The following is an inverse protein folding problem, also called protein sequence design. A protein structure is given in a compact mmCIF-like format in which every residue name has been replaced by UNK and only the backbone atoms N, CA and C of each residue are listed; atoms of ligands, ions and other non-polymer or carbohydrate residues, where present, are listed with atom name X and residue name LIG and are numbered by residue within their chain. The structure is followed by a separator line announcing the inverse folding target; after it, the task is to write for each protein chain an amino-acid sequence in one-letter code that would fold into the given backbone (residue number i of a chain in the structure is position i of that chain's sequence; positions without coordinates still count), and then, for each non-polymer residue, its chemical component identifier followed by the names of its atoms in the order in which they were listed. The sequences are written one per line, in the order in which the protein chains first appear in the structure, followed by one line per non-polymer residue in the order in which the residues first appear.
data_IF_042506156898
#
_entry.id   IF_042506156898
#
_cell.length_a   1.000
_cell.length_b   1.000
_cell.length_c   1.000
_cell.angle_alpha   90.00
_cell.angle_beta   90.00
_cell.angle_gamma   90.00
#
_symmetry.space_group_name_H-M   'P 1'
#
loop_
_entity.id
_entity.type
_entity.pdbx_description
1 polymer ?
#
# COMPACT_ATOMS: atom_id res chain seq x y z
N UNK A 1 -23.03 -34.17 -10.87
CA UNK A 1 -23.65 -33.34 -9.51
C UNK A 1 -21.90 -32.44 -9.28
N UNK A 2 -22.18 -31.38 -10.05
CA UNK A 2 -20.95 -30.22 -9.61
C UNK A 2 -20.79 -29.77 -8.18
N UNK A 3 -19.63 -30.12 -7.76
CA UNK A 3 -18.99 -29.83 -6.48
C UNK A 3 -18.63 -28.37 -6.81
N UNK A 4 -19.82 -27.70 -5.51
CA UNK A 4 -18.84 -26.04 -4.76
C UNK A 4 -18.24 -26.51 -4.12
N UNK A 5 -16.59 -25.84 -5.37
CA UNK A 5 -15.46 -26.03 -4.61
C UNK A 5 -15.72 -24.77 -3.19
N UNK A 6 -15.12 -25.20 -2.26
CA UNK A 6 -15.02 -24.00 -1.33
C UNK A 6 -14.46 -22.98 -1.91
N UNK A 7 -14.37 -21.73 -2.03
CA UNK A 7 -13.69 -20.66 -2.57
C UNK A 7 -12.62 -20.32 -1.49
N UNK A 8 -10.88 -20.41 -1.56
CA UNK A 8 -10.70 -20.45 -1.21
C UNK A 8 -10.63 -18.95 -0.03
N UNK A 9 -10.68 -19.00 1.04
CA UNK A 9 -11.10 -18.19 2.51
C UNK A 9 -10.04 -17.29 2.19
N UNK A 10 -8.54 -17.53 1.98
CA UNK A 10 -7.16 -16.16 1.10
C UNK A 10 -7.49 -15.26 0.73
N UNK A 11 -8.46 -15.19 -0.55
CA UNK A 11 -8.37 -14.08 -1.11
C UNK A 11 -9.87 -13.13 -0.78
N UNK A 12 -10.65 -13.73 0.40
CA UNK A 12 -11.72 -12.47 0.62
C UNK A 12 -11.03 -11.62 1.66
N UNK A 13 -9.74 -12.13 2.72
CA UNK A 13 -9.56 -11.28 4.06
C UNK A 13 -8.29 -10.14 2.89
N UNK A 14 -7.25 -10.92 2.03
CA UNK A 14 -6.83 -9.65 1.07
C UNK A 14 -7.56 -9.06 0.32
N UNK A 15 -8.52 -8.95 -0.37
CA UNK A 15 -9.67 -8.34 -0.54
C UNK A 15 -10.59 -7.22 -0.29
N UNK A 16 -10.47 -7.68 0.91
CA UNK A 16 -11.23 -6.44 2.16
C UNK A 16 -10.16 -5.65 2.27
N UNK A 17 -9.05 -5.92 2.56
CA UNK A 17 -7.84 -4.73 2.67
C UNK A 17 -7.59 -3.81 1.64
N UNK A 18 -7.32 -3.76 0.37
CA UNK A 18 -7.33 -3.70 -0.62
C UNK A 18 -8.82 -2.50 -1.04
N UNK A 19 -9.89 -3.31 -0.38
CA UNK A 19 -11.16 -2.68 -0.66
C UNK A 19 -11.29 -1.41 0.45
N UNK A 20 -10.85 -1.46 1.55
CA UNK A 20 -10.49 -0.81 2.26
C UNK A 20 -9.62 0.54 1.78
N UNK A 21 -8.50 0.69 1.48
CA UNK A 21 -7.71 1.17 0.96
C UNK A 21 -8.35 2.13 -0.08
N UNK A 22 -9.06 1.36 -1.16
CA UNK A 22 -9.92 1.83 -2.17
C UNK A 22 -11.09 2.87 -1.42
N UNK A 23 -11.58 2.46 -0.75
CA UNK A 23 -12.77 3.36 -0.10
C UNK A 23 -11.92 4.39 0.58
N UNK A 24 -10.95 4.79 1.79
CA UNK A 24 -10.80 5.32 2.91
C UNK A 24 -9.64 6.29 1.99
N UNK A 25 -8.77 6.19 0.85
CA UNK A 25 -8.06 7.16 0.69
C UNK A 25 -8.20 8.27 -0.30
N UNK A 26 -9.87 7.55 -0.90
CA UNK A 26 -10.00 9.21 -1.41
C UNK A 26 -11.19 10.14 -0.17
N UNK A 27 -11.09 9.49 0.85
CA UNK A 27 -11.34 10.68 1.63
C UNK A 27 -10.46 11.18 2.36
N UNK A 28 -9.52 11.24 2.11
CA UNK A 28 -8.35 11.99 2.58
C UNK A 28 -7.54 12.66 1.48
N UNK A 29 -8.11 13.61 1.19
CA UNK A 29 -8.20 14.41 -0.05
C UNK A 29 -7.41 15.58 0.91
N UNK A 30 -6.25 16.26 0.40
CA UNK A 30 -5.35 17.27 0.97
C UNK A 30 -6.23 18.56 1.78
N UNK A 31 -6.32 18.91 2.86
CA UNK A 31 -7.02 19.91 3.16
C UNK A 31 -6.07 21.08 4.34
N UNK A 32 -6.28 22.40 4.43
CA UNK A 32 -4.96 22.98 4.83
C UNK A 32 -5.41 23.19 6.72
N UNK A 33 -4.69 23.25 7.20
CA UNK A 33 -5.12 23.50 8.73
C UNK A 33 -5.95 24.63 8.80
N UNK A 34 -7.05 25.42 10.14
CA UNK A 34 -7.27 26.08 10.82
C UNK A 34 -7.21 26.10 11.69
N UNK A 35 -7.58 27.24 12.58
CA UNK A 35 -7.54 27.84 13.87
C UNK A 35 -8.58 26.65 15.06
N UNK A 36 -9.22 25.79 14.07
CA UNK A 36 -10.24 24.93 14.57
C UNK A 36 -9.52 23.22 14.57
N UNK A 37 -7.95 23.01 13.74
CA UNK A 37 -7.77 21.84 13.91
C UNK A 37 -6.32 21.53 12.51
N UNK A 38 -5.74 20.48 12.48
CA UNK A 38 -4.50 20.73 11.76
C UNK A 38 -5.29 20.45 10.48
N UNK A 39 -4.33 20.54 9.35
CA UNK A 39 -4.61 20.09 7.82
C UNK A 39 -3.79 18.40 7.64
N UNK A 40 -5.01 18.35 6.09
CA UNK A 40 -4.53 16.70 6.08
C UNK A 40 -3.60 17.10 4.76
N UNK A 41 -2.37 16.29 4.37
CA UNK A 41 -0.86 16.44 3.51
C UNK A 41 -1.73 15.30 2.98
N UNK A 42 -2.30 14.27 3.38
CA UNK A 42 -2.68 12.96 2.88
C UNK A 42 -2.02 11.52 3.61
N UNK A 43 -2.10 10.64 2.94
CA UNK A 43 -1.92 9.41 4.06
C UNK A 43 -0.15 8.86 4.21
N UNK A 44 0.30 8.75 4.92
CA UNK A 44 1.03 7.76 4.79
C UNK A 44 0.91 6.36 4.88
N UNK A 45 1.21 5.47 3.21
CA UNK A 45 1.02 4.14 3.91
C UNK A 45 1.85 3.49 4.26
N UNK A 46 2.13 2.35 5.12
CA UNK A 46 2.76 1.03 5.41
C UNK A 46 2.97 0.21 4.77
N UNK A 47 3.78 -0.40 4.30
CA UNK A 47 3.14 -1.80 3.22
C UNK A 47 2.08 -1.54 2.37
N UNK A 48 1.73 -3.16 1.71
CA UNK A 48 2.61 -4.08 2.30
C UNK A 48 3.69 -4.22 1.37
N UNK A 49 4.61 -3.32 0.49
CA UNK A 49 5.85 -3.55 -0.56
C UNK A 49 6.78 -3.36 0.71
N UNK A 50 6.73 -3.88 2.29
CA UNK A 50 8.03 -4.18 2.97
C UNK A 50 8.39 -5.77 2.94
N UNK A 51 9.64 -5.47 3.40
CA UNK A 51 10.89 -7.10 3.71
C UNK A 51 10.20 -7.89 4.87
N UNK A 52 9.94 -9.23 4.16
CA UNK A 52 9.12 -9.97 5.21
C UNK A 52 10.17 -10.49 6.24
N UNK A 53 11.38 -10.19 6.00
CA UNK A 53 12.50 -10.47 7.01
C UNK A 53 12.32 -9.11 8.25
N UNK A 54 12.29 -8.05 8.02
CA UNK A 54 11.82 -7.14 8.68
C UNK A 54 10.47 -6.16 8.48
N UNK A 55 9.56 -7.35 9.22
CA UNK A 55 8.34 -6.78 9.13
C UNK A 55 7.63 -5.97 10.17
N UNK A 56 8.29 -6.45 11.05
CA UNK A 56 8.06 -5.67 12.49
C UNK A 56 6.39 -6.02 13.05
N UNK A 57 5.63 -5.62 13.14
CA UNK A 57 4.41 -5.66 13.57
C UNK A 57 3.31 -5.72 12.40
N UNK A 58 4.03 -6.17 11.15
CA UNK A 58 3.23 -6.09 10.02
C UNK A 58 2.66 -7.73 10.02
N UNK A 59 1.43 -8.04 9.69
CA UNK A 59 1.09 -9.74 9.43
C UNK A 59 1.59 -10.20 8.20
N UNK A 60 2.53 -11.19 8.49
CA UNK A 60 3.10 -11.74 7.24
C UNK A 60 2.61 -12.38 6.04
N UNK A 61 1.16 -12.45 6.24
CA UNK A 61 0.09 -12.99 4.92
C UNK A 61 -0.18 -11.57 4.44
N UNK A 62 -0.38 -10.58 4.87
CA UNK A 62 -0.42 -8.92 3.82
C UNK A 62 0.90 -8.25 3.38
N UNK A 63 1.50 -9.03 3.56
CA UNK A 63 2.96 -8.39 3.18
C UNK A 63 2.83 -8.93 1.51
N UNK A 64 3.39 -8.45 0.57
CA UNK A 64 3.35 -8.21 -0.45
C UNK A 64 4.55 -8.19 -1.61
N UNK A 65 5.16 -8.60 -2.62
CA UNK A 65 6.29 -8.31 -3.66
C UNK A 65 5.57 -7.31 -4.52
N UNK A 66 6.40 -7.05 -5.73
CA UNK A 66 5.60 -6.51 -6.74
C UNK A 66 5.20 -7.50 -8.10
N UNK A 67 6.06 -8.43 -8.07
CA UNK A 67 5.59 -9.27 -9.09
C UNK A 67 6.55 -9.15 -9.98
N UNK A 68 5.80 -9.42 -11.59
CA UNK A 68 5.92 -9.11 -12.86
C UNK A 68 6.32 -7.73 -13.39
N UNK A 69 5.29 -6.95 -12.58
CA UNK A 69 4.74 -5.60 -13.05
C UNK A 69 4.68 -4.72 -11.52
N UNK A 70 5.77 -3.65 -11.13
CA UNK A 70 5.64 -3.15 -9.71
C UNK A 70 5.00 -2.09 -9.62
N UNK A 71 4.43 -1.18 -10.89
CA UNK A 71 3.28 -0.01 -11.22
C UNK A 71 1.58 -0.64 -11.15
N UNK A 72 1.72 -1.91 -11.81
CA UNK A 72 0.51 -2.71 -11.84
C UNK A 72 -0.19 -3.10 -10.39
N UNK A 73 1.29 -3.60 -9.81
CA UNK A 73 0.62 -4.07 -8.24
C UNK A 73 0.49 -2.58 -7.32
N UNK A 74 1.20 -1.42 -7.57
CA UNK A 74 0.95 -0.22 -6.69
C UNK A 74 -0.53 -0.14 -6.97
N UNK A 75 -0.89 0.70 -8.38
CA UNK A 75 -2.35 0.53 -7.97
C UNK A 75 -3.42 -0.31 -8.22
N UNK A 76 -3.21 -1.93 -8.17
CA UNK A 76 -3.88 -2.50 -7.97
C UNK A 76 -4.26 -2.38 -6.26
N UNK A 77 -3.26 -2.38 -5.70
CA UNK A 77 -3.26 -2.32 -4.30
C UNK A 77 -3.59 -0.79 -3.45
N UNK A 78 -3.46 0.36 -3.56
CA UNK A 78 -3.84 1.36 -3.62
C UNK A 78 -5.00 2.02 -4.73
N UNK A 79 -5.37 1.55 -5.77
CA UNK A 79 -6.15 2.45 -6.83
C UNK A 79 -5.06 3.83 -7.26
N UNK A 80 -5.39 4.69 -6.84
CA UNK A 80 -5.10 5.72 -6.48
C UNK A 80 -4.13 6.35 -5.91
N UNK A 81 -2.66 7.44 -6.01
CA UNK A 81 -1.62 7.69 -5.31
C UNK A 81 -2.09 9.38 -4.99
N UNK A 82 -3.05 10.07 -5.91
CA UNK A 82 -3.28 11.14 -5.09
C UNK A 82 -2.96 11.72 -3.63
N UNK A 83 -3.79 10.90 -3.28
CA UNK A 83 -4.13 10.99 -1.42
C UNK A 83 -3.23 10.63 -0.90
N UNK A 84 -1.66 10.06 -0.98
CA UNK A 84 -0.88 9.79 -0.63
C UNK A 84 0.52 10.67 -0.02
N UNK A 85 0.90 10.89 0.65
CA UNK A 85 1.81 11.98 1.21
C UNK A 85 3.18 10.42 0.98
N UNK A 86 2.94 9.76 1.82
CA UNK A 86 4.05 9.22 1.96
C UNK A 86 3.74 7.85 1.62
N UNK A 87 4.73 6.46 1.34
CA UNK A 87 5.07 5.48 1.03
C UNK A 87 5.97 4.66 1.51
N UNK A 88 6.34 3.49 2.42
CA UNK A 88 6.85 2.69 3.11
C UNK A 88 7.26 2.08 1.99
N UNK A 89 8.41 1.78 1.49
CA UNK A 89 9.06 0.74 0.52
C UNK A 89 10.27 0.10 0.95
N UNK A 90 10.34 -1.17 0.74
CA UNK A 90 11.37 -2.12 1.23
C UNK A 90 12.68 -1.92 -0.37
N UNK A 91 13.21 -1.31 -0.03
CA UNK A 91 14.42 -1.07 -1.54
C UNK A 91 15.16 -2.31 -1.46
N UNK A 92 14.96 -3.25 -0.75
CA UNK A 92 15.42 -4.50 -1.27
C UNK A 92 14.78 -5.72 -2.09
N UNK A 93 13.18 -5.11 -2.63
CA UNK A 93 12.35 -6.22 -3.18
C UNK A 93 12.63 -5.80 -4.83
N UNK A 94 12.57 -7.17 -5.54
CA UNK A 94 13.07 -7.11 -6.40
C UNK A 94 11.69 -6.19 -7.26
N UNK A 95 12.37 -5.30 -8.12
CA UNK A 95 11.28 -4.08 -9.13
C UNK A 95 11.08 -3.01 -8.12
N UNK A 96 11.83 -2.79 -6.69
CA UNK A 96 11.43 -1.87 -6.40
C UNK A 96 12.09 -0.21 -6.94
N UNK A 97 12.95 -0.77 -7.69
CA UNK A 97 13.64 1.06 -8.19
C UNK A 97 12.49 1.32 -9.16
N UNK A 98 11.83 0.50 -10.06
CA UNK A 98 10.45 0.98 -10.76
C UNK A 98 9.60 1.42 -10.11
N UNK A 99 9.11 0.79 -8.98
CA UNK A 99 8.32 1.29 -7.90
C UNK A 99 8.35 2.88 -7.45
N UNK A 100 9.46 2.83 -6.68
CA UNK A 100 10.62 4.05 -6.52
C UNK A 100 10.00 5.17 -7.53
N UNK A 101 10.73 5.04 -8.71
CA UNK A 101 10.94 5.61 -9.93
C UNK A 101 9.54 6.06 -10.23
N UNK A 102 8.12 5.57 -10.17
CA UNK A 102 6.69 6.30 -10.97
C UNK A 102 6.42 6.73 -9.37
N UNK A 103 6.54 6.47 -8.19
CA UNK A 103 6.13 7.09 -7.16
C UNK A 103 6.83 8.19 -6.89
N UNK A 104 7.65 8.62 -6.74
CA UNK A 104 8.60 9.36 -6.43
C UNK A 104 7.81 10.94 -7.30
N UNK A 105 7.40 11.48 -8.59
CA UNK A 105 7.02 12.49 -8.91
C UNK A 105 5.82 12.69 -7.82
N UNK A 106 5.43 12.20 -7.02
CA UNK A 106 3.92 12.46 -6.42
C UNK A 106 3.95 12.06 -4.96
N UNK A 107 4.89 11.37 -4.81
CA UNK A 107 4.90 10.36 -3.14
C UNK A 107 6.19 10.50 -2.54
N UNK A 108 6.61 10.93 -1.51
CA UNK A 108 7.64 10.74 -0.58
C UNK A 108 8.11 9.26 -0.54
N UNK A 109 8.71 8.57 -0.83
CA UNK A 109 9.56 6.93 -0.29
C UNK A 109 9.93 7.37 1.10
N UNK A 110 9.59 6.17 1.93
CA UNK A 110 10.42 6.50 2.96
C UNK A 110 10.95 5.05 2.51
N UNK A 111 12.39 4.39 3.52
CA UNK A 111 12.96 3.10 3.20
C UNK A 111 11.99 2.21 4.53
N UNK A 112 12.07 1.72 4.13
CA UNK A 112 11.36 0.01 5.36
C UNK A 112 12.95 -0.43 5.90
N UNK A 113 13.15 0.15 7.00
CA UNK A 113 14.23 -0.43 7.73
C UNK A 113 13.79 -0.56 8.96
N UNK A 114 13.35 -1.84 9.52
CA UNK A 114 12.85 -1.95 10.84
C UNK A 114 13.90 -2.97 11.33
N UNK A 115 15.12 -2.34 11.95
CA UNK A 115 15.81 -3.61 12.72
C UNK A 115 15.21 -4.83 13.43
#
# INVERSE_FOLDING_TARGET
MLGIGALPRFHLISGLLIHMLFTVLPLLHRRDGSAKGAGILGAHVEGPFISPEKKGCHPKQHIRGFGSDPVKAIQKVYGSTENIAIVTIAPELDGSDVAIKWVHPFVIVQEASTS
#
